data_IF_013967845372
#
_entry.id   IF_013967845372
#
_cell.length_a   1.000
_cell.length_b   1.000
_cell.length_c   1.000
_cell.angle_alpha   90.00
_cell.angle_beta   90.00
_cell.angle_gamma   90.00
#
_symmetry.space_group_name_H-M   'P 1'
#
loop_
_entity.id
_entity.type
_entity.pdbx_description
1 polymer ?
#
# COMPACT_ATOMS: atom_id res chain seq x y z
N UNK A 1 70.25 37.59 -7.16
CA UNK A 1 68.94 37.36 -7.88
C UNK A 1 68.76 35.99 -7.10
N UNK A 2 67.95 35.73 -5.98
CA UNK A 2 67.42 35.12 -5.49
C UNK A 2 66.23 33.99 -6.50
N UNK A 3 66.22 32.53 -6.61
CA UNK A 3 65.92 31.76 -7.63
C UNK A 3 64.30 31.53 -6.55
N UNK A 4 63.53 32.00 -6.76
CA UNK A 4 62.32 31.21 -5.96
C UNK A 4 62.31 29.79 -5.99
N UNK A 5 62.27 29.05 -5.05
CA UNK A 5 62.00 27.50 -4.85
C UNK A 5 60.41 27.53 -5.20
N UNK A 6 60.36 26.89 -6.72
CA UNK A 6 59.16 26.23 -7.14
C UNK A 6 57.93 25.84 -6.37
N UNK A 7 56.73 25.84 -5.54
CA UNK A 7 56.21 25.15 -5.07
C UNK A 7 56.07 23.26 -4.84
N UNK A 8 56.06 23.04 -3.65
CA UNK A 8 56.61 21.96 -3.76
C UNK A 8 55.35 20.45 -4.78
N UNK A 9 55.98 20.27 -5.68
CA UNK A 9 54.97 19.41 -6.63
C UNK A 9 54.45 17.81 -5.86
N UNK A 10 53.28 17.95 -5.54
CA UNK A 10 52.83 16.77 -5.16
C UNK A 10 52.70 15.44 -5.67
N UNK A 11 52.85 14.09 -5.89
CA UNK A 11 53.19 13.12 -6.19
C UNK A 11 52.22 12.28 -6.63
N UNK A 12 51.33 13.14 -7.68
CA UNK A 12 49.82 12.58 -8.73
C UNK A 12 50.00 11.05 -8.79
N UNK A 13 51.12 10.38 -9.07
CA UNK A 13 50.92 9.33 -9.06
C UNK A 13 50.29 8.27 -7.97
N UNK A 14 50.76 8.54 -6.66
CA UNK A 14 50.34 8.07 -5.35
C UNK A 14 48.99 8.48 -5.20
N UNK A 15 48.59 10.05 -5.24
CA UNK A 15 47.14 9.92 -5.38
C UNK A 15 46.29 9.49 -5.77
N UNK A 16 46.60 9.51 -7.62
CA UNK A 16 45.52 8.62 -8.61
C UNK A 16 45.32 7.31 -7.96
N UNK A 17 46.19 6.38 -7.12
CA UNK A 17 46.49 5.34 -7.28
C UNK A 17 44.94 4.78 -6.25
N UNK A 18 45.27 6.38 -4.91
CA UNK A 18 44.58 5.71 -3.69
C UNK A 18 43.09 6.09 -4.03
N UNK A 19 42.74 7.35 -4.71
CA UNK A 19 41.62 7.52 -5.85
C UNK A 19 40.95 6.47 -6.23
N UNK A 20 41.75 5.82 -6.90
CA UNK A 20 41.24 4.76 -8.14
C UNK A 20 40.95 3.04 -6.61
N UNK A 21 41.97 2.92 -5.98
CA UNK A 21 41.22 1.61 -5.34
C UNK A 21 40.37 2.43 -4.11
N UNK A 22 40.07 3.37 -3.84
CA UNK A 22 38.48 3.77 -3.16
C UNK A 22 37.40 3.99 -3.91
N UNK A 23 37.21 4.34 -5.42
CA UNK A 23 36.81 4.02 -6.43
C UNK A 23 35.98 3.03 -6.25
N UNK A 24 37.27 2.17 -6.99
CA UNK A 24 36.50 0.58 -7.33
C UNK A 24 36.56 -0.48 -5.58
N UNK A 25 36.90 0.12 -4.65
CA UNK A 25 36.41 -0.64 -3.12
C UNK A 25 34.47 0.18 -2.97
N UNK A 26 34.20 1.40 -3.20
CA UNK A 26 32.94 2.10 -3.12
C UNK A 26 32.44 1.18 -4.64
N UNK A 27 32.76 1.44 -5.77
CA UNK A 27 32.12 0.55 -6.76
C UNK A 27 31.79 -1.13 -6.09
N UNK A 28 32.80 -1.50 -5.40
CA UNK A 28 32.11 -2.87 -4.94
C UNK A 28 31.63 -2.95 -3.57
N UNK A 29 31.58 -2.45 -3.05
CA UNK A 29 30.90 -2.56 -1.67
C UNK A 29 29.59 -1.83 -1.71
N UNK A 30 28.96 -1.05 -2.64
CA UNK A 30 27.71 -0.12 -3.11
C UNK A 30 27.04 -1.32 -3.52
N UNK A 31 25.89 -2.26 -2.30
CA UNK A 31 25.17 -3.18 -3.50
C UNK A 31 23.87 -2.01 -3.39
N UNK A 32 23.08 -1.98 -4.60
CA UNK A 32 22.08 -1.16 -4.74
C UNK A 32 21.35 -2.05 -4.03
N UNK A 33 20.99 -2.25 -2.64
CA UNK A 33 19.30 -2.64 -2.54
C UNK A 33 18.47 -1.75 -2.48
N UNK A 34 17.47 -2.37 -3.89
CA UNK A 34 16.15 -2.88 -3.96
C UNK A 34 15.31 -2.34 -3.26
N UNK A 35 15.30 -1.27 -2.57
CA UNK A 35 14.02 -1.52 -1.47
C UNK A 35 12.30 -2.42 -1.85
N UNK A 36 12.18 -3.04 -2.46
CA UNK A 36 11.11 -3.76 -2.48
C UNK A 36 10.23 -3.33 -1.58
N UNK A 37 9.16 -2.57 -1.28
CA UNK A 37 8.39 -2.06 -0.30
C UNK A 37 7.34 -2.39 -0.38
N UNK A 38 6.00 -1.95 0.16
CA UNK A 38 4.59 -1.69 0.28
C UNK A 38 4.66 -0.17 0.04
N UNK A 39 4.34 0.76 -0.79
CA UNK A 39 3.65 2.06 -0.62
C UNK A 39 2.65 1.91 0.36
N UNK A 40 2.41 2.45 1.60
CA UNK A 40 1.59 2.58 2.31
C UNK A 40 1.57 4.15 3.23
N UNK A 41 0.42 4.50 3.06
CA UNK A 41 0.53 6.02 4.06
C UNK A 41 -0.30 5.22 4.94
N UNK A 42 0.77 5.76 6.18
CA UNK A 42 0.53 5.82 8.03
C UNK A 42 -0.97 5.98 8.13
N UNK A 43 -1.69 5.70 8.95
CA UNK A 43 -2.76 6.83 9.49
C UNK A 43 -2.38 8.07 11.04
N UNK A 44 -3.01 8.85 11.22
CA UNK A 44 -2.29 9.76 11.44
C UNK A 44 -2.53 9.46 13.04
N UNK A 45 -1.40 10.37 13.65
CA UNK A 45 -1.30 9.93 15.04
C UNK A 45 -1.63 10.64 15.87
N UNK A 46 -2.89 11.10 15.84
CA UNK A 46 -4.18 11.71 16.28
C UNK A 46 -4.93 10.73 16.52
N UNK A 47 -5.39 10.45 17.58
CA UNK A 47 -6.93 9.65 18.04
C UNK A 47 -8.03 10.01 17.48
N UNK A 48 -8.68 8.91 17.08
CA UNK A 48 -10.36 9.37 17.24
C UNK A 48 -11.03 10.34 18.28
N UNK A 49 -11.41 11.74 18.31
CA UNK A 49 -11.53 12.09 19.51
C UNK A 49 -13.20 11.53 20.44
N UNK A 50 -13.60 10.72 19.26
CA UNK A 50 -14.62 9.64 19.74
C UNK A 50 -14.44 8.12 19.61
N UNK A 51 -14.70 7.36 20.86
CA UNK A 51 -14.24 5.57 20.85
C UNK A 51 -15.74 5.60 20.03
N UNK A 52 -15.43 5.06 18.71
CA UNK A 52 -15.92 4.45 17.75
C UNK A 52 -16.40 3.50 18.44
N UNK A 53 -18.03 2.93 18.50
CA UNK A 53 -18.53 1.87 18.84
C UNK A 53 -18.64 0.62 17.19
N UNK A 54 -17.57 -0.25 16.96
CA UNK A 54 -17.24 -1.01 15.79
C UNK A 54 -18.04 -2.45 16.03
N UNK A 55 -19.47 -2.50 15.81
CA UNK A 55 -20.25 -3.96 15.68
C UNK A 55 -19.29 -4.97 15.02
N UNK A 56 -19.44 -6.06 16.01
CA UNK A 56 -18.34 -7.54 15.30
C UNK A 56 -18.59 -8.42 13.74
N UNK A 57 -19.95 -8.15 13.39
CA UNK A 57 -20.33 -8.18 12.41
C UNK A 57 -19.68 -7.48 11.06
N UNK A 58 -19.40 -6.18 11.80
CA UNK A 58 -18.54 -5.01 10.48
C UNK A 58 -17.10 -5.37 10.37
N UNK A 59 -16.81 -6.48 11.12
CA UNK A 59 -15.16 -6.78 10.75
C UNK A 59 -14.83 -7.89 10.14
N UNK A 60 -14.05 -8.21 9.29
CA UNK A 60 -13.86 -9.15 8.70
C UNK A 60 -12.35 -9.60 8.69
N UNK A 61 -12.30 -10.85 9.98
CA UNK A 61 -10.84 -11.13 10.16
C UNK A 61 -10.04 -12.07 9.39
N UNK A 62 -8.76 -11.39 8.73
CA UNK A 62 -7.72 -12.51 7.84
C UNK A 62 -6.76 -12.55 8.92
N UNK A 63 -7.02 -13.69 9.06
CA UNK A 63 -5.78 -14.41 9.88
C UNK A 63 -4.85 -15.26 9.00
N UNK A 64 -3.74 -15.39 8.87
CA UNK A 64 -2.09 -15.58 8.52
C UNK A 64 -1.24 -16.42 9.11
N UNK A 65 -1.26 -17.96 9.18
CA UNK A 65 -0.32 -18.48 10.34
C UNK A 65 0.76 -18.96 9.68
N UNK A 66 1.85 -19.56 10.16
CA UNK A 66 3.33 -19.71 9.77
C UNK A 66 3.36 -21.03 8.55
N UNK A 67 2.65 -21.21 8.04
CA UNK A 67 2.53 -21.96 7.21
C UNK A 67 2.01 -21.46 5.86
N UNK A 68 1.66 -20.16 5.73
CA UNK A 68 0.27 -19.29 4.84
C UNK A 68 -0.77 -19.48 5.36
N UNK A 69 -1.91 -20.52 5.55
CA UNK A 69 -2.61 -21.01 5.68
C UNK A 69 -3.51 -19.67 5.71
N UNK A 70 -4.69 -19.11 5.40
CA UNK A 70 -5.66 -18.43 5.30
C UNK A 70 -6.62 -19.23 6.29
N UNK A 71 -6.47 -18.34 7.15
CA UNK A 71 -8.16 -18.26 8.10
C UNK A 71 -9.06 -17.04 8.19
N UNK A 72 -10.08 -16.92 7.23
CA UNK A 72 -11.01 -15.71 6.77
C UNK A 72 -12.35 -16.02 7.46
N UNK A 73 -13.01 -15.12 8.18
CA UNK A 73 -13.94 -14.90 9.16
C UNK A 73 -14.51 -16.81 9.73
N UNK A 74 -13.39 -16.67 10.53
CA UNK A 74 -13.24 -18.22 11.42
C UNK A 74 -13.10 -19.93 10.23
N UNK A 75 -13.43 -19.47 8.71
CA UNK A 75 -13.23 -20.61 7.54
C UNK A 75 -11.55 -20.36 6.86
N UNK A 76 -11.20 -21.80 6.92
CA UNK A 76 -9.95 -22.13 5.95
C UNK A 76 -10.16 -21.39 4.71
N UNK A 77 -9.98 -20.59 3.88
CA UNK A 77 -9.69 -20.67 2.73
C UNK A 77 -8.49 -20.77 2.03
N UNK A 78 -8.86 -20.62 0.62
CA UNK A 78 -7.24 -20.20 -0.43
C UNK A 78 -7.61 -18.99 -0.75
N UNK A 79 -6.35 -18.91 -1.38
CA UNK A 79 -5.65 -16.84 -1.90
C UNK A 79 -7.08 -16.60 -2.54
N UNK A 80 -7.12 -17.42 -3.78
CA UNK A 80 -8.12 -17.28 -4.75
C UNK A 80 -9.09 -16.38 -4.17
N UNK A 81 -9.93 -17.29 -3.33
CA UNK A 81 -11.48 -16.96 -2.42
C UNK A 81 -11.21 -15.29 -1.87
N UNK A 82 -10.16 -15.04 -1.31
CA UNK A 82 -9.78 -14.11 -0.37
C UNK A 82 -10.46 -12.60 -0.76
N UNK A 83 -9.96 -11.85 -1.98
CA UNK A 83 -10.74 -11.21 -2.78
C UNK A 83 -12.11 -11.42 -2.71
N UNK A 84 -12.40 -12.55 -3.50
CA UNK A 84 -14.18 -12.41 -3.13
C UNK A 84 -14.95 -12.32 -2.32
N UNK A 85 -14.49 -12.96 -1.48
CA UNK A 85 -15.20 -12.65 0.01
C UNK A 85 -14.94 -11.45 0.68
N UNK A 86 -13.87 -11.02 0.68
CA UNK A 86 -14.01 -9.16 1.26
C UNK A 86 -14.52 -8.68 0.10
N UNK A 87 -14.82 -8.94 -1.30
CA UNK A 87 -15.58 -7.71 -2.01
C UNK A 87 -17.09 -8.06 -1.72
N UNK A 88 -17.64 -9.36 -0.99
CA UNK A 88 -18.97 -9.90 -0.68
C UNK A 88 -19.19 -8.72 0.83
N UNK A 89 -18.10 -8.98 1.46
CA UNK A 89 -18.37 -8.46 2.87
C UNK A 89 -17.92 -6.53 2.85
N UNK A 90 -17.63 -6.16 2.04
CA UNK A 90 -17.73 -4.93 1.82
C UNK A 90 -18.74 -4.70 1.24
N UNK A 91 -19.45 -4.78 0.00
CA UNK A 91 -20.76 -4.62 -0.58
C UNK A 91 -21.91 -5.50 -0.30
N UNK A 92 -21.71 -5.95 0.61
CA UNK A 92 -23.04 -6.41 1.48
C UNK A 92 -24.29 -5.64 1.58
N UNK A 93 -24.25 -4.33 2.32
CA UNK A 93 -25.20 -3.55 3.10
C UNK A 93 -26.10 -4.11 3.87
N UNK A 94 -25.82 -4.67 4.48
CA UNK A 94 -27.05 -5.47 5.45
C UNK A 94 -27.49 -4.26 6.21
N UNK A 95 -27.32 -2.88 6.28
CA UNK A 95 -28.25 -2.20 7.29
C UNK A 95 -29.19 -1.24 6.18
N UNK A 96 -29.29 -1.73 4.86
CA UNK A 96 -29.74 -1.26 3.53
C UNK A 96 -30.00 0.47 3.14
N UNK A 97 -28.52 0.91 4.36
CA UNK A 97 -28.25 2.87 3.79
C UNK A 97 -27.06 2.57 2.65
N UNK A 98 -26.81 1.74 1.97
CA UNK A 98 -26.08 1.46 1.13
C UNK A 98 -26.57 1.12 -0.14
N UNK A 99 -26.91 2.89 -1.04
CA UNK A 99 -28.10 2.37 -2.20
C UNK A 99 -27.19 2.08 -3.61
N UNK A 100 -25.76 1.98 -3.48
CA UNK A 100 -24.92 1.40 -4.50
C UNK A 100 -24.41 -0.14 -4.36
N UNK A 101 -24.48 -0.70 -2.47
CA UNK A 101 -24.11 -1.36 -2.89
C UNK A 101 -25.16 -2.71 -3.87
N UNK A 102 -24.32 -3.60 -4.03
CA UNK A 102 -24.82 -4.97 -4.85
C UNK A 102 -24.90 -6.31 -4.43
N UNK A 103 -24.74 -6.37 -2.78
CA UNK A 103 -24.35 -7.53 -2.24
C UNK A 103 -25.74 -8.03 -1.82
N UNK A 104 -25.77 -9.33 -0.74
CA UNK A 104 -26.85 -9.92 -0.28
C UNK A 104 -28.16 -9.10 0.62
N UNK A 105 -27.06 -7.78 1.36
CA UNK A 105 -27.77 -7.48 2.11
C UNK A 105 -28.38 -8.32 3.60
N UNK A 106 -26.91 -9.01 4.02
CA UNK A 106 -27.25 -10.02 4.91
C UNK A 106 -27.53 -9.43 6.42
N UNK A 107 -28.30 -9.59 7.09
CA UNK A 107 -28.18 -9.07 8.46
C UNK A 107 -27.08 -9.12 9.36
N UNK A 108 -26.37 -10.72 8.98
CA UNK A 108 -25.66 -11.61 9.81
C UNK A 108 -23.98 -10.95 9.42
N UNK A 109 -24.09 -10.14 8.36
CA UNK A 109 -22.48 -9.85 7.66
C UNK A 109 -22.70 -7.62 7.75
N UNK A 110 -21.54 -7.84 6.99
CA UNK A 110 -21.59 -5.93 7.13
C UNK A 110 -22.86 -5.08 6.93
N UNK A 111 -22.86 -3.89 7.70
CA UNK A 111 -23.94 -2.94 7.80
C UNK A 111 -23.54 -2.18 6.69
N UNK A 112 -22.58 -1.46 5.67
CA UNK A 112 -21.93 -0.79 5.02
C UNK A 112 -20.52 -0.61 5.04
N UNK A 113 -20.04 -0.23 3.49
CA UNK A 113 -18.79 -0.28 3.36
C UNK A 113 -17.76 0.67 4.25
N UNK A 114 -18.42 1.77 4.47
CA UNK A 114 -18.11 2.74 5.46
C UNK A 114 -18.49 2.12 7.00
N UNK A 115 -18.27 1.48 7.62
CA UNK A 115 -18.35 0.80 8.60
C UNK A 115 -17.98 -0.53 8.59
N UNK A 116 -17.64 -1.27 7.65
CA UNK A 116 -16.94 -1.85 7.21
C UNK A 116 -15.16 -2.17 7.56
N UNK A 117 -14.79 -3.29 8.10
CA UNK A 117 -13.19 -3.03 8.58
C UNK A 117 -12.60 -4.28 8.00
N UNK A 118 -11.71 -4.21 7.14
CA UNK A 118 -10.94 -5.56 7.29
C UNK A 118 -9.67 -5.36 8.43
N UNK A 119 -9.50 -6.97 9.48
CA UNK A 119 -8.67 -6.85 9.90
C UNK A 119 -7.65 -7.93 9.88
N UNK A 120 -6.08 -7.86 9.51
CA UNK A 120 -5.49 -8.54 8.77
C UNK A 120 -4.16 -8.96 9.83
N UNK A 121 -4.39 -9.78 10.71
CA UNK A 121 -3.17 -10.33 11.55
C UNK A 121 -2.56 -11.67 10.95
N UNK A 122 -0.94 -11.37 11.39
CA UNK A 122 -0.02 -12.34 10.60
C UNK A 122 0.64 -12.69 11.93
N UNK A 123 1.03 -14.42 11.57
CA UNK A 123 1.75 -14.65 12.62
C UNK A 123 3.33 -14.28 11.91
N UNK A 124 4.03 -14.37 13.08
CA UNK A 124 5.62 -13.75 13.19
C UNK A 124 6.31 -14.69 12.03
N UNK A 125 6.31 -15.80 12.07
CA UNK A 125 6.66 -16.80 11.42
C UNK A 125 6.29 -16.48 9.49
N UNK A 126 5.46 -15.41 9.43
CA UNK A 126 4.76 -15.92 7.98
C UNK A 126 5.93 -15.10 6.88
N UNK A 127 6.27 -15.86 5.61
CA UNK A 127 6.40 -15.34 5.03
C UNK A 127 6.09 -13.96 4.38
N UNK A 128 7.25 -13.43 3.98
CA UNK A 128 7.01 -11.96 3.41
C UNK A 128 6.56 -11.66 2.43
N UNK A 129 6.83 -12.53 1.18
CA UNK A 129 6.03 -12.94 -0.25
C UNK A 129 4.65 -13.41 0.36
N UNK A 130 4.29 -14.14 1.38
CA UNK A 130 2.82 -14.70 1.23
C UNK A 130 1.54 -13.20 1.98
N UNK A 131 2.31 -12.58 2.91
CA UNK A 131 1.84 -11.25 3.68
C UNK A 131 1.55 -10.04 2.44
N UNK A 132 2.31 -9.65 1.48
CA UNK A 132 2.45 -8.88 0.30
C UNK A 132 1.19 -9.65 -0.64
N UNK A 133 0.85 -11.15 -1.08
CA UNK A 133 0.09 -11.67 -1.71
C UNK A 133 -1.11 -11.14 -1.22
N UNK A 134 -1.36 -11.35 0.11
CA UNK A 134 -2.53 -11.18 0.82
C UNK A 134 -3.05 -9.38 0.86
N UNK A 135 -2.28 -8.72 1.23
CA UNK A 135 -2.15 -7.76 1.04
C UNK A 135 -2.51 -7.06 -0.63
N UNK A 136 -2.57 -7.34 -1.28
CA UNK A 136 -2.82 -7.21 -2.68
C UNK A 136 -3.72 -7.54 -3.07
N UNK A 137 -4.47 -8.80 -2.69
CA UNK A 137 -5.88 -9.49 -3.01
C UNK A 137 -6.67 -8.74 -1.89
N UNK A 138 -6.31 -7.95 -1.16
CA UNK A 138 -7.39 -7.37 -0.02
C UNK A 138 -7.35 -5.74 -0.68
N UNK A 139 -6.18 -5.62 -1.27
CA UNK A 139 -6.38 -4.12 -2.03
C UNK A 139 -7.03 -3.97 -3.20
N UNK A 140 -6.81 -4.92 -3.99
CA UNK A 140 -7.62 -5.39 -5.34
C UNK A 140 -9.20 -5.70 -5.03
N UNK A 141 -9.59 -6.16 -3.79
CA UNK A 141 -11.06 -5.83 -3.30
C UNK A 141 -11.22 -4.62 -3.33
N UNK A 142 -10.82 -3.49 -2.40
CA UNK A 142 -11.05 -2.32 -2.86
C UNK A 142 -11.08 -1.71 -3.97
N UNK A 143 -9.90 -1.76 -4.87
CA UNK A 143 -9.99 -1.23 -5.90
C UNK A 143 -11.36 -1.48 -7.09
N UNK A 144 -11.60 -2.51 -7.28
CA UNK A 144 -12.74 -3.51 -7.56
C UNK A 144 -13.99 -2.25 -7.45
N UNK A 145 -14.36 -2.31 -6.04
CA UNK A 145 -15.53 -1.30 -5.53
C UNK A 145 -15.07 -0.09 -6.05
N UNK A 146 -13.83 0.32 -5.70
CA UNK A 146 -13.56 1.82 -5.79
C UNK A 146 -13.82 2.42 -7.25
N UNK A 147 -13.30 1.51 -8.10
CA UNK A 147 -13.49 1.92 -9.96
C UNK A 147 -15.11 1.49 -10.40
N UNK A 148 -15.30 0.28 -9.77
CA UNK A 148 -16.79 0.78 -9.99
C UNK A 148 -17.67 1.77 -9.85
N UNK A 149 -17.71 2.50 -8.55
CA UNK A 149 -18.55 3.51 -8.45
C UNK A 149 -17.62 4.80 -8.85
N UNK A 150 -16.21 4.57 -9.03
CA UNK A 150 -15.64 5.73 -9.69
C UNK A 150 -16.35 5.80 -11.53
N UNK A 151 -16.20 4.32 -11.84
CA UNK A 151 -17.18 4.82 -13.72
C UNK A 151 -18.19 4.96 -13.62
N UNK A 152 -19.52 4.63 -12.54
CA UNK A 152 -20.39 5.47 -12.43
C UNK A 152 -20.66 7.20 -12.62
N UNK A 153 -20.07 7.02 -11.52
CA UNK A 153 -19.91 8.63 -11.15
C UNK A 153 -19.13 9.69 -12.06
N UNK A 154 -17.90 9.33 -12.51
CA UNK A 154 -16.59 9.95 -13.21
C UNK A 154 -16.48 9.62 -14.67
N UNK A 155 -16.53 8.25 -14.83
CA UNK A 155 -16.52 7.67 -16.22
C UNK A 155 -15.25 6.98 -16.56
N UNK A 156 -14.29 7.22 -15.10
CA UNK A 156 -13.18 6.68 -15.08
C UNK A 156 -12.61 5.72 -13.80
N UNK A 157 -11.72 4.99 -13.97
CA UNK A 157 -11.30 4.01 -13.12
C UNK A 157 -10.50 4.65 -12.24
N UNK A 158 -11.06 4.24 -10.48
CA UNK A 158 -10.26 5.19 -9.41
C UNK A 158 -8.60 4.76 -8.95
N UNK A 159 -8.38 3.70 -9.85
CA UNK A 159 -7.24 3.91 -9.73
C UNK A 159 -6.04 4.23 -10.73
N UNK A 160 -6.99 4.54 -11.67
CA UNK A 160 -5.84 5.60 -13.23
C UNK A 160 -5.96 6.97 -12.53
N UNK A 161 -7.16 7.32 -11.62
CA UNK A 161 -7.62 9.11 -11.27
C UNK A 161 -6.85 8.83 -10.37
N UNK A 162 -5.81 8.19 -8.88
CA UNK A 162 -4.92 7.87 -8.02
C UNK A 162 -4.06 7.88 -8.52
N UNK A 163 -3.51 7.12 -9.81
CA UNK A 163 -2.49 7.24 -10.53
C UNK A 163 -1.67 8.69 -10.83
N UNK A 164 -3.03 9.45 -11.38
CA UNK A 164 -3.05 10.64 -11.93
C UNK A 164 -2.51 11.64 -10.73
N UNK A 165 -3.23 11.71 -10.20
CA UNK A 165 -3.58 12.61 -8.96
C UNK A 165 -1.78 12.81 -7.84
N UNK A 166 -1.11 11.38 -7.47
CA UNK A 166 0.06 10.90 -7.52
C UNK A 166 1.09 11.49 -7.61
N UNK A 167 0.85 11.66 -9.31
CA UNK A 167 2.01 11.60 -10.66
C UNK A 167 2.79 13.11 -10.13
N UNK A 168 3.82 13.12 -9.96
CA UNK A 168 4.12 14.76 -9.78
C UNK A 168 4.16 15.89 -10.95
N UNK A 169 4.25 15.38 -12.04
CA UNK A 169 4.21 15.85 -13.59
C UNK A 169 2.15 16.17 -13.51
N UNK A 170 1.44 16.28 -13.07
CA UNK A 170 0.35 16.69 -13.19
C UNK A 170 0.05 17.87 -13.00
N UNK A 171 -0.59 18.64 -13.58
CA UNK A 171 -0.82 20.08 -13.65
C UNK A 171 -1.57 19.84 -12.21
N UNK A 172 -1.21 21.41 -11.30
CA UNK A 172 -1.85 21.96 -10.19
C UNK A 172 -3.50 21.75 -10.54
N UNK A 173 -4.36 22.15 -11.37
CA UNK A 173 -5.81 22.20 -11.78
C UNK A 173 -6.70 21.35 -11.93
N UNK A 174 -5.33 19.52 -12.50
CA UNK A 174 -6.04 18.65 -12.47
C UNK A 174 -5.93 17.62 -11.09
N UNK A 175 -4.83 18.44 -10.37
CA UNK A 175 -4.77 17.31 -9.07
C UNK A 175 -5.45 18.34 -7.73
N UNK A 176 -6.15 19.78 -8.21
CA UNK A 176 -6.78 20.09 -7.82
C UNK A 176 -8.56 19.26 -7.32
N UNK A 177 -9.07 19.25 -8.97
CA UNK A 177 -10.05 18.49 -9.52
C UNK A 177 -10.20 17.20 -9.23
N UNK A 178 -9.46 16.28 -8.86
CA UNK A 178 -9.17 15.03 -8.51
C UNK A 178 -9.26 15.01 -6.59
N UNK A 179 -8.74 15.98 -6.12
CA UNK A 179 -8.27 15.48 -4.92
C UNK A 179 -9.61 15.30 -4.05
N UNK A 180 -10.70 15.70 -5.02
CA UNK A 180 -12.43 15.23 -4.14
C UNK A 180 -12.68 13.82 -4.37
N UNK A 181 -12.13 13.20 -5.79
CA UNK A 181 -12.54 12.05 -6.65
C UNK A 181 -11.72 11.20 -6.31
N UNK A 182 -10.48 11.47 -5.43
CA UNK A 182 -9.52 10.43 -5.32
C UNK A 182 -9.60 9.96 -3.61
N UNK A 183 -10.67 10.56 -2.99
CA UNK A 183 -10.93 10.66 -1.44
C UNK A 183 -11.23 8.94 -1.36
#
# INVERSE_FOLDING_TARGET
>A
MARRAGAPEVNAGSMADIAFLLLIFFLVTTTIETDAGLDRMLPPIEPPDTDVVIKQKNIFQVNINKNGQLLADEELIELKQLRAKATAFLDNGGDGSCTYCKGRRNSDSSDNPTKAIISLKNDRETKYGTYITVQNELVGAYNDLRNREAQRLFGADFTDMEAEYLNPETPQSIKDDLKDKVK
#
